data_IF_444756477118
#
_entry.id   IF_444756477118
#
_cell.length_a   1.000
_cell.length_b   1.000
_cell.length_c   1.000
_cell.angle_alpha   90.00
_cell.angle_beta   90.00
_cell.angle_gamma   90.00
#
_symmetry.space_group_name_H-M   'P 1'
#
loop_
_entity.id
_entity.type
_entity.pdbx_description
1 polymer ?
#
# COMPACT_ATOMS: atom_id res chain seq x y z
N UNK A 1 5.80 25.12 6.30
CA UNK A 1 4.76 24.27 5.26
C UNK A 1 4.99 23.29 4.16
N UNK A 2 5.72 22.27 4.49
CA UNK A 2 6.74 21.15 3.40
C UNK A 2 5.57 20.84 2.39
N UNK A 3 4.27 20.69 2.55
CA UNK A 3 3.79 20.08 1.68
C UNK A 3 2.99 21.13 0.75
N UNK A 4 3.30 22.42 0.77
CA UNK A 4 3.13 23.53 -0.71
C UNK A 4 4.27 23.56 -1.47
N UNK A 5 5.39 22.54 -1.31
CA UNK A 5 5.86 22.81 -1.89
C UNK A 5 6.46 21.64 -2.87
N UNK A 6 6.01 21.05 -2.08
CA UNK A 6 6.12 19.34 -2.53
C UNK A 6 4.77 18.68 -3.67
N UNK A 7 3.32 19.41 -3.61
CA UNK A 7 1.87 19.23 -4.08
C UNK A 7 1.62 20.39 -4.52
N UNK A 8 1.93 21.75 -4.58
CA UNK A 8 1.75 22.86 -5.05
C UNK A 8 0.51 23.51 -5.02
N UNK A 9 -0.08 23.08 -3.59
CA UNK A 9 -1.43 23.08 -3.28
C UNK A 9 -1.72 24.70 -2.11
N UNK A 10 -2.72 24.69 -2.15
CA UNK A 10 -3.19 25.87 -1.22
C UNK A 10 -3.66 25.18 0.02
N UNK A 11 -3.41 25.61 1.14
CA UNK A 11 -3.97 24.93 2.51
C UNK A 11 -5.08 26.16 3.05
N UNK A 12 -6.02 26.22 3.37
CA UNK A 12 -6.91 27.19 3.99
C UNK A 12 -6.84 26.52 5.58
N UNK A 13 -6.43 27.09 6.37
CA UNK A 13 -7.35 26.65 7.87
C UNK A 13 -8.17 27.79 8.26
N UNK A 14 -9.38 27.34 8.75
CA UNK A 14 -10.59 27.76 9.31
C UNK A 14 -9.74 28.58 10.59
N UNK A 15 -10.79 30.03 10.88
CA UNK A 15 -9.85 30.80 11.66
C UNK A 15 -9.54 30.83 13.14
N UNK A 16 -10.92 29.95 13.74
CA UNK A 16 -10.97 29.15 15.13
C UNK A 16 -9.74 27.89 15.50
N UNK A 17 -9.07 27.62 14.62
CA UNK A 17 -8.52 26.72 13.81
C UNK A 17 -7.28 26.64 14.04
N UNK A 18 -6.68 27.83 13.36
CA UNK A 18 -5.08 28.44 13.13
C UNK A 18 -4.63 28.64 14.52
N UNK A 19 -5.01 29.09 15.89
CA UNK A 19 -4.38 29.05 16.54
C UNK A 19 -3.90 27.23 17.52
N UNK A 20 -5.05 26.16 17.51
CA UNK A 20 -4.70 25.09 17.43
C UNK A 20 -4.38 24.22 16.48
N UNK A 21 -3.72 24.13 15.09
CA UNK A 21 -3.46 23.40 14.33
C UNK A 21 -2.46 22.74 14.81
N UNK A 22 -2.47 21.01 14.61
CA UNK A 22 -1.55 20.72 14.87
C UNK A 22 -1.45 19.33 13.62
N UNK A 23 -0.11 19.14 13.10
CA UNK A 23 -0.38 18.10 12.22
C UNK A 23 1.57 17.46 12.43
N UNK A 24 1.58 16.03 11.72
CA UNK A 24 2.84 15.54 11.23
C UNK A 24 2.17 15.26 9.18
N UNK A 25 3.73 15.09 8.97
CA UNK A 25 3.64 15.72 7.88
C UNK A 25 5.14 14.65 7.44
N UNK A 26 5.16 13.18 6.63
CA UNK A 26 6.13 12.48 6.11
C UNK A 26 6.11 12.11 4.76
N UNK A 27 7.21 12.22 3.79
CA UNK A 27 7.61 12.15 2.83
C UNK A 27 8.68 11.37 2.50
N UNK A 28 8.73 10.49 1.48
CA UNK A 28 9.92 9.78 1.38
C UNK A 28 9.99 9.47 -0.27
N UNK A 29 10.94 8.67 -1.17
CA UNK A 29 10.79 8.23 -2.35
C UNK A 29 10.88 6.43 -2.93
N UNK A 30 10.38 6.40 -3.25
CA UNK A 30 10.17 4.57 -3.79
C UNK A 30 10.13 4.91 -5.24
N UNK A 31 11.11 4.36 -6.06
CA UNK A 31 11.48 4.07 -7.18
C UNK A 31 11.42 5.42 -8.26
N UNK A 32 11.47 6.64 -8.05
CA UNK A 32 11.00 8.06 -8.28
C UNK A 32 9.58 8.08 -7.91
N UNK A 33 8.80 7.96 -7.71
CA UNK A 33 7.63 7.95 -7.06
C UNK A 33 7.15 8.59 -5.39
N UNK A 34 6.80 9.73 -4.99
CA UNK A 34 6.95 10.25 -3.85
C UNK A 34 5.56 9.45 -3.41
N UNK A 35 5.51 8.79 -2.19
CA UNK A 35 5.12 8.11 -0.78
C UNK A 35 4.92 9.20 0.17
N UNK A 36 3.99 9.80 0.57
CA UNK A 36 3.45 10.83 1.93
C UNK A 36 2.60 10.15 2.83
N UNK A 37 2.23 10.74 3.58
CA UNK A 37 1.12 10.43 5.06
C UNK A 37 1.28 11.34 5.40
N UNK A 38 0.21 12.12 5.60
CA UNK A 38 -0.62 13.31 6.36
C UNK A 38 -1.54 13.06 7.46
N UNK A 39 -1.31 13.20 8.67
CA UNK A 39 -1.88 13.57 9.96
C UNK A 39 -2.21 14.84 10.39
N UNK A 40 -3.43 15.34 10.22
CA UNK A 40 -3.75 16.99 10.69
C UNK A 40 -5.12 17.10 10.95
N UNK A 41 -4.64 18.27 12.35
CA UNK A 41 -6.25 18.80 12.05
C UNK A 41 -6.84 19.48 10.97
N UNK A 42 -8.00 19.14 10.76
CA UNK A 42 -8.89 19.39 9.55
C UNK A 42 -8.63 20.20 8.54
N UNK A 43 -8.60 20.62 7.73
CA UNK A 43 -8.62 21.68 6.82
C UNK A 43 -8.40 21.55 5.25
N UNK A 44 -9.05 22.98 4.56
CA UNK A 44 -9.20 23.02 3.38
C UNK A 44 -7.95 22.91 2.21
N UNK A 45 -8.18 21.78 1.81
CA UNK A 45 -6.96 22.13 0.19
C UNK A 45 -7.27 22.29 -1.11
N UNK A 46 -7.13 23.17 -1.67
CA UNK A 46 -7.32 23.40 -2.98
C UNK A 46 -5.82 23.72 -3.79
N UNK A 47 -6.46 23.39 -5.17
CA UNK A 47 -5.10 23.29 -6.10
C UNK A 47 -6.13 24.01 -7.59
N UNK A 48 -5.40 25.41 -7.53
CA UNK A 48 -5.98 26.05 -8.33
C UNK A 48 -4.84 26.39 -9.82
N UNK A 49 -5.73 26.85 -10.80
CA UNK A 49 -4.93 26.78 -11.88
C UNK A 49 -3.63 27.54 -11.62
N UNK A 50 -3.94 29.08 -11.42
CA UNK A 50 -2.55 29.94 -10.32
C UNK A 50 -1.52 29.06 -9.82
N UNK A 51 -1.71 28.08 -9.09
CA UNK A 51 -0.95 26.80 -8.16
C UNK A 51 -0.36 26.23 -9.61
N UNK A 52 -1.12 25.31 -10.03
CA UNK A 52 -0.80 24.91 -11.16
C UNK A 52 0.17 25.37 -12.13
N UNK A 53 0.12 26.67 -12.68
CA UNK A 53 0.98 27.22 -13.59
C UNK A 53 2.94 27.98 -12.58
N UNK A 54 2.46 28.14 -11.39
CA UNK A 54 3.77 27.99 -10.48
C UNK A 54 4.49 26.61 -10.48
N UNK A 55 3.59 25.50 -9.97
CA UNK A 55 4.50 24.37 -9.94
C UNK A 55 3.71 23.35 -10.64
N UNK A 56 3.97 22.95 -11.84
CA UNK A 56 3.27 21.37 -12.58
C UNK A 56 4.19 20.82 -12.07
N UNK A 57 3.08 19.53 -11.72
CA UNK A 57 3.24 18.32 -11.20
C UNK A 57 3.42 17.11 -12.16
N UNK A 58 3.40 16.84 -13.07
CA UNK A 58 3.44 16.18 -14.31
C UNK A 58 3.39 14.51 -13.51
N UNK A 59 2.17 14.08 -12.81
CA UNK A 59 2.08 13.24 -11.84
C UNK A 59 0.58 12.69 -11.60
N UNK A 60 0.53 11.25 -12.01
CA UNK A 60 -0.62 10.84 -11.48
C UNK A 60 -0.75 10.55 -9.64
N UNK A 61 -1.64 10.72 -9.27
CA UNK A 61 -1.67 10.97 -8.06
C UNK A 61 -3.12 10.14 -7.25
N UNK A 62 -2.53 8.87 -6.50
CA UNK A 62 -3.67 8.49 -5.83
C UNK A 62 -3.82 7.98 -4.34
N UNK A 63 -4.59 8.57 -3.82
CA UNK A 63 -4.46 9.27 -2.45
C UNK A 63 -5.67 8.32 -1.78
N UNK A 64 -5.30 7.90 -0.62
CA UNK A 64 -6.14 7.26 0.27
C UNK A 64 -6.53 7.94 1.50
N UNK A 65 -8.09 8.13 1.81
CA UNK A 65 -8.36 8.78 2.78
C UNK A 65 -8.63 8.09 4.44
N UNK A 66 -7.32 7.43 5.00
CA UNK A 66 -7.37 6.74 6.18
C UNK A 66 -8.18 6.69 7.22
N UNK A 67 -8.34 8.39 7.45
CA UNK A 67 -9.71 8.46 8.12
C UNK A 67 -10.05 10.22 7.95
N UNK A 68 -11.40 10.23 8.67
CA UNK A 68 -11.89 11.98 8.28
C UNK A 68 -12.55 11.57 7.30
N UNK A 69 -13.56 12.30 6.90
CA UNK A 69 -14.80 12.68 5.22
C UNK A 69 -14.57 13.96 5.00
N UNK A 70 -15.09 14.39 4.02
CA UNK A 70 -15.27 15.35 3.04
C UNK A 70 -15.51 15.57 1.68
N UNK A 71 -15.77 16.48 1.08
CA UNK A 71 -15.86 16.71 -0.13
C UNK A 71 -14.71 17.09 -1.25
N UNK A 72 -15.14 16.63 -2.63
CA UNK A 72 -13.64 16.84 -3.00
C UNK A 72 -14.22 17.14 -4.46
N UNK A 73 -14.31 18.41 -4.82
CA UNK A 73 -14.71 19.11 -5.46
C UNK A 73 -13.88 19.28 -6.58
N UNK A 74 -14.37 18.57 -8.12
CA UNK A 74 -13.31 18.38 -9.61
C UNK A 74 -13.99 18.95 -10.28
N UNK A 75 -13.33 19.51 -10.89
CA UNK A 75 -13.84 20.55 -12.52
C UNK A 75 -15.09 19.93 -13.27
N UNK A 76 -15.76 21.08 -13.46
CA UNK A 76 -17.28 20.60 -14.12
C UNK A 76 -18.06 20.36 -13.06
N UNK A 77 -18.49 20.95 -12.05
CA UNK A 77 -19.23 20.68 -11.13
C UNK A 77 -19.36 19.59 -10.44
N UNK A 78 -18.63 18.36 -10.93
CA UNK A 78 -18.57 16.72 -9.95
C UNK A 78 -17.68 17.23 -8.53
N UNK A 79 -19.23 16.44 -7.92
CA UNK A 79 -18.80 16.89 -6.43
C UNK A 79 -18.72 15.17 -5.77
N UNK A 80 -17.55 14.57 -4.98
CA UNK A 80 -16.98 13.87 -4.73
C UNK A 80 -17.60 13.82 -3.04
N UNK A 81 -18.52 12.34 -2.52
CA UNK A 81 -18.22 12.23 -1.08
C UNK A 81 -17.18 11.38 -1.18
N UNK A 82 -16.10 11.54 0.10
CA UNK A 82 -14.62 11.06 0.20
C UNK A 82 -15.28 10.40 1.41
N UNK A 83 -14.73 9.13 2.34
CA UNK A 83 -14.86 8.94 3.73
C UNK A 83 -13.31 8.36 4.06
N UNK A 84 -13.17 7.50 5.21
CA UNK A 84 -12.11 6.52 5.31
C UNK A 84 -12.64 5.60 4.68
N UNK A 85 -11.38 5.59 4.02
CA UNK A 85 -11.23 3.54 3.13
C UNK A 85 -11.16 4.04 1.61
N UNK A 86 -11.76 4.95 0.95
CA UNK A 86 -12.19 5.80 -0.33
C UNK A 86 -10.58 6.54 -0.47
N UNK A 87 -10.50 5.99 -1.93
CA UNK A 87 -9.13 6.31 -2.71
C UNK A 87 -9.65 7.27 -3.72
N UNK A 88 -8.86 8.24 -4.35
CA UNK A 88 -9.21 9.01 -5.11
C UNK A 88 -7.77 9.37 -5.96
N UNK A 89 -8.18 9.23 -7.17
CA UNK A 89 -7.53 9.09 -8.22
C UNK A 89 -7.42 10.38 -9.02
N UNK A 90 -6.28 11.23 -9.53
CA UNK A 90 -6.23 12.43 -10.59
C UNK A 90 -4.89 12.66 -11.06
N UNK A 91 -4.74 13.66 -11.98
CA UNK A 91 -3.77 13.71 -12.47
C UNK A 91 -3.64 15.35 -11.75
N UNK A 92 -2.14 15.13 -11.63
CA UNK A 92 -2.07 16.73 -10.77
C UNK A 92 -1.48 18.22 -11.08
N UNK A 93 -2.08 18.09 -12.28
CA UNK A 93 -2.05 19.69 -12.62
C UNK A 93 -3.29 19.72 -13.57
N UNK A 94 -4.86 19.32 -12.92
CA UNK A 94 -5.94 19.58 -12.92
C UNK A 94 -6.48 20.34 -12.15
N UNK A 95 -7.06 21.20 -11.55
CA UNK A 95 -7.95 21.86 -10.28
C UNK A 95 -8.70 21.37 -9.79
N UNK A 96 -8.78 21.36 -8.45
CA UNK A 96 -9.40 20.40 -7.15
C UNK A 96 -9.47 21.37 -6.15
N UNK A 97 -10.65 20.85 -4.91
CA UNK A 97 -10.86 21.71 -3.81
C UNK A 97 -11.39 20.60 -2.80
N UNK A 98 -10.68 20.19 -1.84
CA UNK A 98 -10.90 19.33 -0.57
C UNK A 98 -11.68 19.82 0.66
N UNK A 99 -12.73 19.74 0.54
CA UNK A 99 -13.22 20.47 1.90
C UNK A 99 -13.53 19.17 3.00
N UNK A 100 -12.78 19.51 3.73
CA UNK A 100 -12.62 18.47 5.14
C UNK A 100 -14.75 18.61 5.32
N UNK A 101 -15.05 17.45 5.93
CA UNK A 101 -16.16 16.76 6.31
C UNK A 101 -16.88 17.23 8.08
N UNK A 102 -16.18 18.29 8.73
CA UNK A 102 -16.74 18.34 10.20
C UNK A 102 -15.67 17.40 10.85
N UNK A 103 -15.18 16.30 11.05
CA UNK A 103 -14.17 15.52 11.90
C UNK A 103 -12.91 16.90 12.13
N UNK A 104 -12.83 16.91 13.87
CA UNK A 104 -11.46 17.43 13.83
C UNK A 104 -9.86 17.53 13.41
N UNK A 105 -9.89 15.99 13.20
CA UNK A 105 -8.33 15.47 12.08
C UNK A 105 -9.13 14.77 11.11
N UNK A 106 -7.88 14.94 10.41
CA UNK A 106 -7.75 13.57 9.39
C UNK A 106 -6.40 12.65 9.05
N UNK A 107 -6.86 11.38 8.69
CA UNK A 107 -5.56 10.59 8.48
C UNK A 107 -5.11 10.50 6.59
N UNK A 108 -4.30 11.00 6.01
CA UNK A 108 -4.22 10.15 4.52
C UNK A 108 -3.16 10.13 3.93
N UNK A 109 -3.20 9.38 3.34
CA UNK A 109 -2.07 8.47 2.60
C UNK A 109 -2.07 9.05 0.93
N UNK A 110 -0.72 9.51 0.27
CA UNK A 110 -0.79 9.54 -1.22
C UNK A 110 0.60 8.81 -1.89
N UNK A 111 0.23 8.58 -3.10
CA UNK A 111 0.86 8.44 -4.15
C UNK A 111 0.82 9.13 -5.40
N UNK A 112 2.37 9.68 -5.67
CA UNK A 112 2.79 10.54 -6.78
C UNK A 112 3.17 9.94 -7.70
N UNK A 113 3.52 9.56 -8.57
CA UNK A 113 3.62 8.80 -9.67
C UNK A 113 3.99 9.48 -10.75
N UNK A 114 5.26 10.08 -11.19
CA UNK A 114 5.70 11.07 -12.62
C UNK A 114 5.07 10.13 -13.93
N UNK A 115 4.75 11.00 -14.17
CA UNK A 115 3.69 10.59 -15.92
C UNK A 115 4.41 10.60 -17.15
N UNK A 116 5.21 9.24 -17.58
CA UNK A 116 6.04 8.73 -18.72
C UNK A 116 4.75 8.11 -19.47
N UNK A 117 5.63 7.70 -20.62
CA UNK A 117 4.86 7.13 -21.57
C UNK A 117 4.61 4.93 -21.31
N UNK A 118 5.81 5.04 -20.64
CA UNK A 118 6.32 3.37 -20.56
C UNK A 118 4.86 3.29 -19.27
N UNK A 119 4.79 4.39 -18.03
CA UNK A 119 3.65 4.04 -16.97
C UNK A 119 2.57 3.84 -17.76
N UNK A 120 2.44 5.07 -18.61
CA UNK A 120 1.01 5.23 -19.18
C UNK A 120 0.04 4.65 -19.93
N UNK A 121 1.00 4.00 -20.86
CA UNK A 121 1.46 2.95 -22.37
C UNK A 121 0.80 4.33 -23.01
N UNK A 122 1.04 5.45 -23.38
CA UNK A 122 0.59 6.00 -24.12
C UNK A 122 -0.76 7.00 -24.08
N UNK A 123 -1.40 6.67 -23.09
CA UNK A 123 -3.26 6.77 -22.49
C UNK A 123 -2.23 8.71 -21.76
N UNK A 124 -3.22 9.49 -22.22
CA UNK A 124 -3.68 10.87 -21.72
C UNK A 124 -3.64 10.74 -20.43
N UNK A 125 -3.03 11.59 -19.30
CA UNK A 125 -3.76 11.63 -18.05
C UNK A 125 -4.33 13.39 -17.87
N UNK A 126 -4.12 14.44 -18.83
CA UNK A 126 -4.72 15.72 -18.65
C UNK A 126 -5.89 15.81 -18.49
N UNK A 127 -7.27 14.91 -18.17
CA UNK A 127 -8.52 15.22 -18.52
C UNK A 127 -8.69 13.61 -17.31
N UNK A 128 -8.09 13.75 -16.44
CA UNK A 128 -8.39 12.77 -14.93
C UNK A 128 -8.51 13.54 -14.14
N UNK A 129 -9.63 14.40 -13.93
CA UNK A 129 -9.97 14.83 -12.85
C UNK A 129 -10.20 14.21 -11.88
N UNK A 130 -9.75 14.59 -10.49
CA UNK A 130 -10.03 13.77 -9.25
C UNK A 130 -11.23 13.39 -9.00
N UNK A 131 -11.30 12.14 -8.85
CA UNK A 131 -12.49 11.30 -8.41
C UNK A 131 -12.18 9.83 -7.68
N UNK A 132 -13.70 10.07 -6.73
CA UNK A 132 -13.39 8.80 -6.19
C UNK A 132 -13.32 7.40 -6.55
N UNK A 133 -12.80 6.44 -6.15
CA UNK A 133 -12.52 5.38 -6.68
C UNK A 133 -13.45 4.04 -5.60
N UNK A 134 -14.27 3.87 -5.95
CA UNK A 134 -15.58 2.57 -5.10
C UNK A 134 -14.71 1.63 -4.92
N UNK A 135 -14.81 1.25 -3.98
CA UNK A 135 -13.94 -0.21 -3.37
C UNK A 135 -14.99 -1.33 -3.87
N UNK A 136 -15.77 -1.71 -4.73
CA UNK A 136 -16.79 -2.74 -5.08
C UNK A 136 -16.18 -3.94 -6.61
N UNK A 137 -14.98 -3.74 -6.56
CA UNK A 137 -14.22 -4.81 -8.33
C UNK A 137 -14.03 -5.56 -7.74
N UNK A 138 -13.41 -5.82 -8.77
CA UNK A 138 -12.33 -7.21 -8.63
C UNK A 138 -11.08 -6.85 -8.31
N UNK A 139 -10.55 -5.35 -8.81
CA UNK A 139 -9.52 -4.51 -8.84
C UNK A 139 -9.43 -3.89 -7.57
N UNK A 140 -10.15 -3.94 -6.65
CA UNK A 140 -10.33 -3.04 -5.42
C UNK A 140 -9.07 -3.70 -4.56
N UNK A 141 -9.11 -4.48 -4.01
CA UNK A 141 -8.40 -5.81 -3.16
C UNK A 141 -6.98 -5.67 -3.69
N UNK A 142 -6.54 -6.27 -5.07
CA UNK A 142 -4.82 -6.34 -5.30
C UNK A 142 -4.71 -4.37 -5.30
N UNK A 143 -5.42 -3.79 -5.70
CA UNK A 143 -4.78 -2.05 -5.65
C UNK A 143 -4.34 -1.61 -4.35
N UNK A 144 -5.83 -1.70 -3.65
CA UNK A 144 -5.33 -1.82 -2.32
C UNK A 144 -4.30 -2.29 -1.63
N UNK A 145 -3.96 -3.42 -2.07
CA UNK A 145 -2.60 -4.18 -1.25
C UNK A 145 -1.56 -3.97 -1.91
N UNK A 146 -1.28 -3.65 -2.84
CA UNK A 146 0.04 -2.83 -3.49
C UNK A 146 0.09 -1.56 -3.57
N UNK A 147 -1.31 -1.00 -2.90
CA UNK A 147 -1.00 0.43 -2.64
C UNK A 147 -0.43 0.69 -0.98
N UNK A 148 -0.73 -0.43 0.04
CA UNK A 148 -0.73 -0.37 1.47
C UNK A 148 1.09 -0.79 1.40
N UNK A 149 1.55 -1.80 0.42
CA UNK A 149 2.60 -2.29 0.16
C UNK A 149 3.62 -0.93 0.02
N UNK A 150 3.28 -0.41 -1.19
CA UNK A 150 3.86 0.94 -1.19
C UNK A 150 4.05 1.65 -0.29
N UNK A 151 3.28 2.19 0.58
CA UNK A 151 2.62 3.22 1.77
C UNK A 151 3.24 2.71 2.86
N UNK A 152 3.96 1.10 3.03
CA UNK A 152 4.43 0.62 4.42
C UNK A 152 6.17 1.36 4.65
N UNK A 153 5.88 1.70 6.20
CA UNK A 153 7.69 2.22 6.12
C UNK A 153 8.86 1.01 5.93
N UNK A 154 8.48 -0.32 6.31
CA UNK A 154 9.26 -0.96 6.70
C UNK A 154 8.45 -1.85 5.49
N UNK A 155 7.94 -2.17 4.60
CA UNK A 155 7.50 -2.67 3.69
C UNK A 155 8.30 -3.67 2.35
N UNK A 156 8.34 -4.58 2.28
CA UNK A 156 9.54 -5.30 1.97
C UNK A 156 8.88 -5.42 0.20
N UNK A 157 9.32 -4.66 -0.57
CA UNK A 157 8.88 -4.47 -2.08
C UNK A 157 9.06 -5.46 -2.71
N UNK A 158 8.96 -6.39 -3.82
CA UNK A 158 9.03 -7.58 -4.83
C UNK A 158 10.32 -6.45 -5.27
N UNK A 159 9.91 -5.76 -6.39
CA UNK A 159 10.60 -4.60 -7.22
C UNK A 159 9.42 -3.64 -7.31
N UNK A 160 10.47 -2.70 -6.73
CA UNK A 160 10.19 -1.12 -6.21
C UNK A 160 9.63 -0.38 -7.78
N UNK A 161 10.29 -0.40 -9.26
CA UNK A 161 10.25 -0.06 -9.73
C UNK A 161 8.76 -0.58 -10.78
N UNK A 162 8.88 -1.79 -10.78
CA UNK A 162 8.02 -2.39 -11.37
C UNK A 162 6.53 -2.51 -10.47
N UNK A 163 6.71 -1.98 -9.21
CA UNK A 163 5.23 -2.05 -7.97
C UNK A 163 4.76 -0.71 -8.83
N UNK A 164 5.30 0.24 -8.31
CA UNK A 164 4.95 1.45 -8.84
C UNK A 164 4.60 1.78 -10.43
N UNK A 165 5.77 0.97 -11.52
CA UNK A 165 4.39 1.00 -12.95
C UNK A 165 3.21 0.16 -12.54
N UNK A 166 2.99 -1.05 -12.09
CA UNK A 166 1.74 -1.42 -11.75
C UNK A 166 0.74 -0.84 -10.74
N UNK A 167 1.12 -0.21 -9.80
CA UNK A 167 -0.03 0.28 -9.38
C UNK A 167 -0.87 1.33 -10.05
N UNK A 168 0.00 2.38 -11.01
CA UNK A 168 -0.11 3.50 -11.65
C UNK A 168 -1.21 3.12 -13.09
N UNK A 169 -0.77 1.32 -13.66
CA UNK A 169 -1.49 0.93 -14.61
C UNK A 169 -2.77 0.60 -14.15
N UNK A 170 -2.72 0.22 -12.44
CA UNK A 170 -4.41 -0.46 -12.03
C UNK A 170 -4.99 0.85 -11.71
N UNK A 171 -4.22 2.12 -11.56
CA UNK A 171 -5.10 3.78 -11.04
C UNK A 171 -5.48 3.51 -12.61
N UNK A 172 -5.12 3.30 -13.70
CA UNK A 172 -5.25 3.72 -15.17
C UNK A 172 -6.61 3.38 -15.53
N UNK A 173 -6.43 1.56 -15.30
CA UNK A 173 -7.80 0.80 -15.19
C UNK A 173 -8.62 1.02 -14.67
N UNK A 174 -8.90 1.30 -13.14
CA UNK A 174 -9.95 2.02 -12.21
C UNK A 174 -10.48 3.29 -12.82
N UNK A 175 -9.98 4.03 -13.54
CA UNK A 175 -10.16 5.53 -14.22
C UNK A 175 -10.36 5.18 -15.94
N UNK A 176 -10.95 4.16 -16.02
CA UNK A 176 -11.31 3.28 -17.47
C UNK A 176 -10.32 3.74 -18.76
N UNK A 177 -9.16 4.01 -18.24
CA UNK A 177 -8.17 4.23 -19.82
C UNK A 177 -7.15 3.53 -19.90
N UNK A 178 -7.07 2.39 -19.61
CA UNK A 178 -6.39 0.67 -19.58
C UNK A 178 -7.54 0.08 -19.95
N UNK A 179 -7.84 -1.24 -20.65
CA UNK A 179 -8.60 -2.47 -20.35
C UNK A 179 -7.90 -3.65 -19.50
N UNK A 180 -8.35 -4.14 -18.66
CA UNK A 180 -8.23 -5.12 -18.31
C UNK A 180 -7.44 -6.73 -19.00
N UNK A 181 -8.02 -6.35 -20.21
CA UNK A 181 -7.70 -7.68 -20.89
C UNK A 181 -6.11 -7.33 -21.52
N UNK A 182 -5.35 -5.78 -21.37
CA UNK A 182 -4.07 -5.80 -21.56
C UNK A 182 -3.34 -6.60 -20.69
N UNK A 183 -2.24 -7.23 -21.60
CA UNK A 183 -0.66 -8.28 -21.09
C UNK A 183 -0.45 -7.52 -19.41
N UNK A 184 -0.50 -5.90 -20.08
CA UNK A 184 0.74 -5.24 -18.67
C UNK A 184 -0.18 -4.82 -17.55
N UNK A 185 -1.51 -5.08 -18.19
CA UNK A 185 -2.70 -4.85 -16.92
C UNK A 185 -2.86 -5.73 -15.76
N UNK A 186 -2.56 -7.07 -16.78
CA UNK A 186 -2.94 -8.56 -16.20
C UNK A 186 -1.27 -8.34 -15.53
N UNK A 187 -0.34 -8.45 -16.06
CA UNK A 187 0.54 -8.39 -15.22
C UNK A 187 0.44 -7.66 -14.09
N UNK A 188 0.03 -6.47 -13.74
CA UNK A 188 0.17 -5.34 -12.84
C UNK A 188 -0.82 -6.12 -11.83
N UNK A 189 -2.29 -6.82 -11.80
CA UNK A 189 -2.81 -7.26 -11.36
C UNK A 189 -2.45 -8.65 -10.59
N UNK A 190 -1.42 -9.43 -11.22
CA UNK A 190 -1.01 -10.41 -10.99
C UNK A 190 0.02 -9.57 -9.46
N UNK A 191 0.80 -8.69 -9.49
CA UNK A 191 1.86 -8.22 -8.54
C UNK A 191 0.50 -7.73 -7.72
N UNK A 192 -0.84 -6.70 -7.57
CA UNK A 192 -1.37 -6.65 -6.42
C UNK A 192 -1.91 -7.82 -6.11
N UNK A 193 -2.73 -8.88 -6.71
CA UNK A 193 -2.91 -10.25 -6.22
C UNK A 193 -1.78 -10.77 -5.11
N UNK A 194 -0.40 -11.05 -5.61
CA UNK A 194 0.34 -11.37 -4.79
C UNK A 194 0.95 -10.45 -3.58
N UNK A 195 0.51 -9.37 -3.39
CA UNK A 195 0.53 -8.60 -2.34
C UNK A 195 -0.69 -9.16 -1.21
N UNK A 196 -1.99 -8.93 -1.85
CA UNK A 196 -3.12 -9.05 -1.02
C UNK A 196 -3.27 -10.69 -0.59
N UNK A 197 -2.54 -11.70 -1.32
CA UNK A 197 -2.33 -13.02 -0.95
C UNK A 197 -1.42 -12.98 0.61
N UNK A 198 -0.10 -12.17 0.23
CA UNK A 198 0.93 -12.00 1.43
C UNK A 198 0.57 -11.29 2.93
N UNK A 199 -0.52 -10.07 2.48
CA UNK A 199 -1.30 -9.67 3.17
C UNK A 199 -2.35 -10.42 4.16
N UNK A 200 -3.41 -11.81 3.71
CA UNK A 200 -3.89 -12.79 4.34
C UNK A 200 -2.93 -13.18 5.06
N UNK A 201 -1.64 -14.03 4.12
CA UNK A 201 -0.82 -14.71 4.95
C UNK A 201 0.30 -14.09 6.07
N UNK A 202 0.36 -12.85 5.91
CA UNK A 202 0.80 -12.36 7.36
C UNK A 202 -0.30 -12.04 8.32
N UNK A 203 -1.52 -12.10 8.21
CA UNK A 203 -2.25 -12.13 9.42
C UNK A 203 -2.71 -13.52 9.98
N UNK A 204 -2.76 -14.35 9.14
CA UNK A 204 -2.69 -15.53 9.47
C UNK A 204 -1.48 -16.86 9.80
N UNK A 205 -0.65 -16.18 9.50
CA UNK A 205 0.94 -16.75 9.55
C UNK A 205 0.55 -17.99 10.67
N UNK A 206 0.44 -17.67 11.92
CA UNK A 206 -0.15 -18.11 13.03
C UNK A 206 -0.87 -19.72 12.66
N UNK A 207 -2.02 -19.81 12.22
CA UNK A 207 -2.44 -20.72 11.85
C UNK A 207 -2.02 -22.32 10.84
N UNK A 208 -1.66 -23.30 11.73
CA UNK A 208 -0.85 -24.01 11.20
C UNK A 208 -1.67 -24.63 9.45
N UNK A 209 -2.54 -24.84 9.42
CA UNK A 209 -3.49 -25.27 8.63
C UNK A 209 -4.29 -24.33 7.50
N UNK A 210 -3.06 -23.28 7.34
CA UNK A 210 -3.26 -22.12 6.45
C UNK A 210 -2.04 -22.95 5.10
N UNK A 211 -3.08 -23.09 4.11
CA UNK A 211 -3.42 -23.52 2.77
C UNK A 211 -2.92 -22.80 1.85
N UNK A 212 -2.78 -23.14 0.59
CA UNK A 212 -2.75 -21.96 -0.71
C UNK A 212 -4.70 -21.66 -1.22
N UNK A 213 -5.37 -23.07 -1.20
CA UNK A 213 -6.66 -22.97 -1.13
C UNK A 213 -7.59 -22.30 -0.47
N UNK A 214 -6.88 -22.51 1.17
CA UNK A 214 -7.66 -21.03 1.94
C UNK A 214 -7.70 -19.71 1.31
N UNK A 215 -6.36 -19.25 1.09
CA UNK A 215 -6.08 -18.28 0.51
C UNK A 215 -6.97 -18.00 -0.88
N UNK A 216 -6.73 -18.50 -2.13
CA UNK A 216 -7.47 -18.89 -3.27
C UNK A 216 -8.67 -18.24 -2.40
N UNK A 217 -9.31 -19.09 -2.31
CA UNK A 217 -11.05 -19.10 -1.71
C UNK A 217 -11.04 -17.71 -0.98
N UNK A 218 -10.28 -17.26 0.36
CA UNK A 218 -10.21 -15.47 0.41
C UNK A 218 -10.08 -14.57 -0.39
N UNK A 219 -9.42 -14.77 -1.54
CA UNK A 219 -9.14 -13.79 -2.57
C UNK A 219 -10.58 -13.62 -3.80
N UNK A 220 -10.96 -14.79 -3.48
CA UNK A 220 -12.13 -15.11 -4.73
C UNK A 220 -11.52 -15.67 -5.89
N UNK A 221 -10.28 -15.93 -6.22
CA UNK A 221 -9.25 -16.64 -7.35
C UNK A 221 -9.36 -18.38 -6.88
N UNK A 222 -9.46 -18.88 -8.08
CA UNK A 222 -8.88 -20.25 -8.89
C UNK A 222 -7.59 -20.79 -7.61
N UNK A 223 -7.65 -21.94 -7.34
CA UNK A 223 -6.76 -22.52 -7.12
C UNK A 223 -5.00 -22.25 -8.03
N UNK A 224 -5.70 -22.74 -9.08
CA UNK A 224 -4.75 -22.49 -10.26
C UNK A 224 -4.33 -20.64 -10.68
N UNK A 225 -4.79 -19.94 -10.74
CA UNK A 225 -4.66 -18.37 -10.32
C UNK A 225 -3.85 -17.99 -9.07
N UNK A 226 -3.81 -18.76 -8.05
CA UNK A 226 -2.77 -17.96 -6.70
C UNK A 226 -1.33 -18.85 -7.11
N UNK A 227 -1.84 -20.20 -8.05
CA UNK A 227 -0.24 -20.56 -8.36
C UNK A 227 0.96 -19.69 -9.31
N UNK A 228 0.33 -19.51 -10.65
CA UNK A 228 -0.16 -18.29 -11.28
C UNK A 228 0.45 -16.78 -10.97
N UNK A 229 0.37 -16.73 -9.29
CA UNK A 229 0.62 -15.75 -8.79
C UNK A 229 1.99 -15.74 -8.53
N UNK A 230 1.78 -16.82 -7.72
CA UNK A 230 3.69 -17.08 -6.81
C UNK A 230 4.58 -17.31 -8.14
N UNK A 231 3.86 -17.92 -9.51
CA UNK A 231 5.18 -18.56 -10.77
C UNK A 231 6.32 -17.04 -10.87
N UNK A 232 5.64 -15.80 -10.82
CA UNK A 232 6.40 -14.56 -11.11
C UNK A 232 6.73 -14.34 -9.65
N UNK A 233 7.03 -14.45 -8.44
CA UNK A 233 6.89 -14.29 -7.31
C UNK A 233 8.70 -14.87 -7.31
N UNK A 234 9.34 -14.08 -6.39
CA UNK A 234 11.15 -14.65 -6.11
C UNK A 234 10.40 -16.04 -4.86
N UNK A 235 9.98 -16.28 -3.93
CA UNK A 235 9.35 -16.98 -3.55
C UNK A 235 8.04 -18.01 -3.94
N UNK A 236 8.25 -19.05 -3.99
CA UNK A 236 6.44 -19.95 -3.88
C UNK A 236 5.70 -19.12 -2.62
N UNK A 237 4.47 -19.48 -2.61
CA UNK A 237 3.65 -19.82 -1.46
C UNK A 237 4.21 -19.86 0.01
N UNK A 238 4.83 -21.41 -0.37
CA UNK A 238 5.04 -22.27 1.00
C UNK A 238 6.42 -21.74 1.51
N UNK A 239 7.60 -20.94 0.58
CA UNK A 239 8.52 -20.38 0.95
C UNK A 239 8.00 -19.03 1.90
N UNK A 240 7.10 -18.23 1.16
CA UNK A 240 6.89 -17.16 1.76
C UNK A 240 6.28 -17.30 2.94
N UNK A 241 5.44 -18.38 3.19
CA UNK A 241 4.82 -18.47 5.04
C UNK A 241 5.50 -19.18 5.45
N UNK A 242 6.60 -19.88 4.77
CA UNK A 242 7.76 -20.07 6.03
C UNK A 242 8.93 -18.54 6.69
N UNK A 243 9.32 -18.20 5.67
CA UNK A 243 9.74 -16.90 5.77
C UNK A 243 8.97 -15.91 6.78
N UNK A 244 7.59 -15.59 6.30
CA UNK A 244 6.99 -14.94 7.11
C UNK A 244 6.93 -15.66 9.09
N UNK A 245 6.53 -16.89 9.00
CA UNK A 245 6.34 -17.30 10.46
C UNK A 245 8.13 -16.93 11.22
N UNK A 246 9.13 -17.71 10.65
CA UNK A 246 10.26 -17.44 10.84
C UNK A 246 10.85 -16.26 11.26
N UNK A 247 10.93 -15.13 10.37
CA UNK A 247 10.69 -13.50 10.68
C UNK A 247 9.34 -13.81 12.50
N UNK A 248 8.91 -13.98 12.42
CA UNK A 248 8.02 -13.84 13.78
C UNK A 248 8.58 -15.04 14.82
N UNK A 249 8.83 -16.21 14.82
CA UNK A 249 9.69 -17.12 15.60
C UNK A 249 10.97 -16.05 16.30
N UNK A 250 11.45 -15.69 15.10
CA UNK A 250 12.63 -15.25 15.30
C UNK A 250 12.92 -13.63 16.63
N UNK A 251 11.33 -13.15 16.28
CA UNK A 251 11.05 -11.99 17.14
C UNK A 251 10.36 -12.43 18.69
N UNK A 252 9.92 -13.32 18.71
CA UNK A 252 9.84 -13.86 20.13
C UNK A 252 10.83 -14.26 20.75
N UNK A 253 11.91 -14.94 19.80
CA UNK A 253 12.57 -15.71 20.81
C UNK A 253 13.45 -14.67 21.06
N UNK A 254 13.67 -13.18 20.70
CA UNK A 254 14.68 -12.14 20.92
C UNK A 254 13.84 -11.44 22.37
N UNK A 255 12.45 -10.99 22.08
CA UNK A 255 11.64 -10.26 22.78
C UNK A 255 10.90 -11.00 24.06
N UNK A 256 10.96 -12.44 23.70
CA UNK A 256 10.20 -13.12 25.30
C UNK A 256 11.30 -14.75 25.21
N UNK A 257 12.56 -14.77 25.80
CA UNK A 257 13.35 -15.26 26.27
C UNK A 257 13.15 -16.47 26.91
N UNK A 258 11.72 -16.26 28.15
CA UNK A 258 11.32 -17.16 28.36
C UNK A 258 10.41 -18.28 27.90
N UNK A 259 9.76 -18.01 27.05
CA UNK A 259 8.99 -18.47 26.25
C UNK A 259 9.89 -20.15 25.42
N UNK A 260 8.99 -21.10 25.70
CA UNK A 260 9.78 -22.47 25.72
C UNK A 260 9.70 -22.04 23.97
N UNK A 261 10.55 -22.89 23.54
CA UNK A 261 11.14 -22.82 22.03
C UNK A 261 9.85 -23.94 21.08
N UNK A 262 9.18 -24.78 21.72
CA UNK A 262 8.36 -25.48 21.12
C UNK A 262 6.83 -24.47 21.32
N UNK A 263 7.11 -23.63 21.92
CA UNK A 263 5.55 -22.61 22.17
C UNK A 263 5.79 -21.72 20.95
N UNK A 264 7.19 -21.37 20.88
CA UNK A 264 7.28 -20.43 20.04
C UNK A 264 7.24 -21.03 18.37
N UNK A 265 7.58 -22.52 18.09
CA UNK A 265 7.49 -22.70 17.11
C UNK A 265 5.79 -22.90 16.29
N UNK A 266 5.19 -23.65 18.00
CA UNK A 266 3.72 -23.99 17.16
C UNK A 266 2.78 -22.86 17.32
N UNK A 267 3.27 -21.40 18.26
CA UNK A 267 2.58 -20.14 18.39
C UNK A 267 3.17 -19.55 16.70
N UNK A 268 3.96 -19.77 16.06
CA UNK A 268 4.00 -19.08 14.71
C UNK A 268 3.59 -20.21 13.69
N UNK A 269 2.81 -21.31 13.85
CA UNK A 269 1.60 -21.89 12.85
C UNK A 269 2.90 -23.30 12.31
N UNK A 270 4.08 -23.61 12.64
CA UNK A 270 4.46 -24.57 12.54
C UNK A 270 3.93 -25.82 12.89
N UNK A 271 3.93 -26.79 12.30
CA UNK A 271 2.99 -28.15 12.38
C UNK A 271 3.86 -29.21 13.21
N UNK A 272 5.61 -28.75 13.29
CA UNK A 272 6.39 -29.58 13.76
C UNK A 272 7.79 -29.44 14.17
N UNK A 273 7.97 -29.56 14.96
CA UNK A 273 9.63 -29.46 15.84
C UNK A 273 10.85 -29.53 14.16
N UNK A 274 10.86 -30.44 13.75
CA UNK A 274 12.27 -30.76 12.93
C UNK A 274 11.63 -29.72 11.70
N UNK A 275 10.53 -29.61 11.03
CA UNK A 275 10.05 -28.68 10.17
C UNK A 275 10.81 -27.13 10.41
N UNK A 276 10.22 -26.76 11.76
CA UNK A 276 10.92 -25.22 12.45
C UNK A 276 12.25 -25.00 12.33
N UNK A 277 13.03 -26.38 13.08
CA UNK A 277 14.49 -26.11 12.87
C UNK A 277 15.04 -26.10 11.82
N UNK A 278 14.75 -27.64 11.22
CA UNK A 278 15.12 -26.66 9.50
C UNK A 278 15.41 -25.43 8.94
N UNK A 279 13.81 -25.13 8.98
CA UNK A 279 13.76 -23.68 8.72
C UNK A 279 14.40 -22.88 8.74
N UNK A 280 14.44 -22.69 10.46
CA UNK A 280 15.25 -21.42 11.26
C UNK A 280 16.53 -21.65 10.66
N UNK A 281 17.50 -23.00 11.04
CA UNK A 281 19.00 -22.87 11.13
C UNK A 281 19.37 -22.52 9.35
N UNK A 282 18.33 -23.86 8.17
CA UNK A 282 18.53 -22.95 7.14
C UNK A 282 18.38 -21.32 6.63
N UNK A 283 17.57 -20.63 7.69
CA UNK A 283 17.47 -18.79 7.11
C UNK A 283 18.36 -18.33 7.66
N UNK A 284 18.97 -18.70 9.26
CA UNK A 284 20.11 -17.52 9.95
C UNK A 284 21.16 -18.06 10.27
N UNK A 285 21.52 -19.55 9.91
CA UNK A 285 22.71 -20.68 9.97
C UNK A 285 22.58 -20.72 11.12
N UNK A 286 21.90 -20.82 11.96
CA UNK A 286 22.05 -21.02 13.52
C UNK A 286 20.82 -22.06 14.19
N UNK A 287 20.81 -22.25 15.70
CA UNK A 287 19.38 -22.77 16.18
C UNK A 287 19.12 -21.86 16.53
N UNK A 288 17.48 -21.88 17.12
CA UNK A 288 16.78 -21.35 17.68
C UNK A 288 16.82 -20.80 19.52
N UNK A 289 18.04 -22.30 19.83
CA UNK A 289 18.68 -22.14 21.09
C UNK A 289 19.95 -21.28 20.96
N UNK A 290 20.63 -21.02 19.99
CA UNK A 290 21.85 -20.21 20.01
C UNK A 290 21.46 -18.82 19.53
N UNK A 291 20.45 -18.47 18.67
CA UNK A 291 19.74 -16.92 18.73
C UNK A 291 19.36 -16.45 19.73
N UNK A 292 18.59 -17.49 20.63
CA UNK A 292 18.22 -16.98 21.97
C UNK A 292 19.25 -16.63 22.62
N UNK A 293 20.27 -17.64 23.03
CA UNK A 293 21.56 -16.84 23.66
C UNK A 293 22.74 -15.71 23.42
N UNK A 294 22.51 -16.07 22.26
CA UNK A 294 23.67 -14.63 21.76
C UNK A 294 23.19 -13.63 20.98
N UNK A 295 21.85 -13.28 21.40
CA UNK A 295 21.03 -12.20 20.88
C UNK A 295 21.32 -11.86 19.57
N UNK A 296 20.96 -12.06 18.26
CA UNK A 296 21.08 -12.11 17.11
C UNK A 296 21.54 -10.49 16.44
N UNK A 297 22.37 -10.44 16.02
CA UNK A 297 22.51 -9.02 15.30
C UNK A 297 21.52 -8.68 14.27
N UNK A 298 21.11 -7.56 14.76
CA UNK A 298 20.10 -6.76 13.64
C UNK A 298 20.15 -6.65 12.37
N UNK A 299 19.83 -7.22 11.48
CA UNK A 299 20.02 -7.27 9.89
C UNK A 299 19.61 -6.24 9.49
#
# INVERSE_FOLDING_TARGET
MRGKSLFGVTIELAPDRRQAFSGSFQARSVAGAVVSEMRASSYRVNRTEADIARIAGDSLCIGLQVKGSGLLHAGRNRIHAVGGGDFTINYSDLPYDAIPGGEADFHYKMLKIPVDDEVMLGRPADDLFATRYADKTAFSRPFRALFNALNAERGRLIDPVRDVTHIARLAMTARGRLSPAMPEVRAALRTGLCYAAQDIMMRKKSWQNLTPAAVAKELGISLRQLHVVFEGAELSFSRTLASMRIEEARRLLLESPALPITQVAYGCGFDSLPTFYRVFSSTYGMTPGEARATGMPTA
#
